data_IF_085880306889
#
_entry.id   IF_085880306889
#
_cell.length_a   1.000
_cell.length_b   1.000
_cell.length_c   1.000
_cell.angle_alpha   90.00
_cell.angle_beta   90.00
_cell.angle_gamma   90.00
#
_symmetry.space_group_name_H-M   'P 1'
#
loop_
_entity.id
_entity.type
_entity.pdbx_description
1 polymer ?
#
# COMPACT_ATOMS: atom_id res chain seq x y z
N UNK A 1 34.94 22.68 -49.37
CA UNK A 1 33.43 22.45 -49.14
C UNK A 1 33.19 21.12 -47.95
N UNK A 2 33.53 21.84 -46.70
CA UNK A 2 33.14 20.50 -45.47
C UNK A 2 32.81 21.44 -44.64
N UNK A 3 32.83 22.56 -44.37
CA UNK A 3 32.47 23.68 -43.70
C UNK A 3 30.75 23.00 -42.88
N UNK A 4 30.45 21.95 -42.69
CA UNK A 4 29.05 20.98 -42.64
C UNK A 4 28.98 20.52 -41.04
N UNK A 5 29.90 19.61 -40.82
CA UNK A 5 30.05 18.75 -39.64
C UNK A 5 30.48 19.14 -37.75
N UNK A 6 30.22 20.92 -38.00
CA UNK A 6 30.26 21.94 -36.46
C UNK A 6 29.32 21.45 -35.65
N UNK A 7 28.09 20.73 -36.29
CA UNK A 7 26.85 21.34 -35.90
C UNK A 7 26.41 19.55 -35.44
N UNK A 8 26.83 18.41 -34.67
CA UNK A 8 26.25 17.71 -33.73
C UNK A 8 26.72 18.13 -32.30
N UNK A 9 25.34 19.12 -32.03
CA UNK A 9 24.42 18.33 -31.55
C UNK A 9 24.75 17.70 -30.37
N UNK A 10 25.33 18.54 -28.79
CA UNK A 10 24.72 18.48 -27.64
C UNK A 10 24.46 17.49 -26.57
N UNK A 11 25.26 16.87 -26.24
CA UNK A 11 25.79 16.72 -25.17
C UNK A 11 24.27 16.83 -24.50
N UNK A 12 23.72 15.47 -23.91
CA UNK A 12 22.63 14.42 -23.87
C UNK A 12 23.37 14.31 -22.48
N UNK A 13 23.46 15.08 -21.37
CA UNK A 13 23.37 15.12 -20.28
C UNK A 13 22.15 15.94 -19.66
N UNK A 14 21.14 14.54 -20.02
CA UNK A 14 19.31 14.63 -19.66
C UNK A 14 19.73 14.07 -17.53
N UNK A 15 19.86 14.90 -17.15
CA UNK A 15 19.50 14.86 -15.42
C UNK A 15 19.28 13.15 -15.19
N UNK A 16 19.92 12.26 -14.72
CA UNK A 16 19.32 11.92 -13.89
C UNK A 16 19.01 12.34 -12.25
N UNK A 17 18.09 13.06 -12.27
CA UNK A 17 17.65 13.50 -11.13
C UNK A 17 17.22 12.58 -10.25
N UNK A 18 18.27 12.29 -9.32
CA UNK A 18 17.67 11.34 -7.97
C UNK A 18 16.52 11.39 -7.73
N UNK A 19 16.14 10.57 -8.59
CA UNK A 19 14.25 10.54 -8.11
C UNK A 19 14.63 9.94 -6.07
N UNK A 20 14.00 11.47 -5.37
CA UNK A 20 14.45 11.63 -3.92
C UNK A 20 13.19 10.35 -3.80
N UNK A 21 13.18 9.18 -3.19
CA UNK A 21 12.79 8.66 -2.62
C UNK A 21 11.99 9.40 -1.83
N UNK A 22 10.96 9.19 -2.03
CA UNK A 22 9.96 9.91 -1.22
C UNK A 22 10.04 9.64 0.46
N UNK A 23 11.30 9.82 1.36
CA UNK A 23 11.82 10.01 2.77
C UNK A 23 10.08 10.12 2.81
N UNK A 24 9.29 8.76 3.23
CA UNK A 24 8.28 8.96 4.11
C UNK A 24 8.33 9.99 4.98
N UNK A 25 7.71 11.33 4.99
CA UNK A 25 7.80 12.39 5.98
C UNK A 25 6.81 11.58 6.86
N UNK A 26 7.21 10.88 7.94
CA UNK A 26 6.48 10.30 8.86
C UNK A 26 6.17 11.73 9.79
N UNK A 27 4.87 11.82 9.02
CA UNK A 27 4.30 13.19 10.07
C UNK A 27 4.07 12.79 11.30
N UNK A 28 4.79 14.01 12.10
CA UNK A 28 4.66 13.65 13.58
C UNK A 28 3.82 13.12 14.10
N UNK A 29 3.90 11.86 14.67
CA UNK A 29 2.32 11.21 15.28
C UNK A 29 1.60 12.19 15.87
N UNK A 30 0.59 13.33 15.76
CA UNK A 30 0.07 13.76 16.67
C UNK A 30 -1.24 13.05 17.03
N UNK A 31 -0.23 13.29 18.29
CA UNK A 31 -1.67 12.61 19.76
C UNK A 31 -2.87 12.85 18.75
N UNK A 32 -3.64 11.77 18.79
CA UNK A 32 -5.40 12.54 18.68
C UNK A 32 -5.26 12.96 19.93
N UNK A 33 -6.82 13.68 19.97
CA UNK A 33 -7.54 14.30 21.21
C UNK A 33 -7.44 13.50 22.70
N UNK A 34 -7.48 12.42 22.66
CA UNK A 34 -7.15 11.20 23.29
C UNK A 34 -6.10 10.14 23.64
N UNK A 35 -4.66 10.90 23.25
CA UNK A 35 -3.56 10.38 23.19
C UNK A 35 -3.57 9.21 22.75
N UNK A 36 -4.55 8.75 21.50
CA UNK A 36 -4.51 7.77 21.13
C UNK A 36 -3.70 8.32 19.43
N UNK A 37 -2.71 7.21 18.91
CA UNK A 37 -2.30 7.50 17.43
C UNK A 37 -2.88 6.86 16.61
N UNK A 38 -2.90 7.37 15.27
CA UNK A 38 -4.09 6.27 14.34
C UNK A 38 -2.39 5.94 13.05
N UNK A 39 -2.94 4.90 12.75
CA UNK A 39 -1.54 3.70 12.01
C UNK A 39 -2.89 3.47 10.98
N UNK A 40 -2.40 3.99 10.03
CA UNK A 40 -3.20 3.64 8.75
C UNK A 40 -2.21 2.55 7.67
N UNK A 41 -2.65 1.98 7.24
CA UNK A 41 -2.43 0.61 6.90
C UNK A 41 -2.69 0.09 5.33
N UNK A 42 -2.54 0.47 4.26
CA UNK A 42 -2.67 -0.03 2.83
C UNK A 42 -2.51 -1.18 2.42
N UNK A 43 -3.46 -2.21 2.16
CA UNK A 43 -2.75 -3.38 1.64
C UNK A 43 -3.49 -3.87 0.13
N UNK A 44 -2.90 -4.43 -0.22
CA UNK A 44 -3.17 -4.84 -2.25
C UNK A 44 -2.94 -6.15 -2.06
N UNK A 45 -3.50 -6.87 -2.60
CA UNK A 45 -3.79 -8.72 -2.78
C UNK A 45 -4.21 -8.69 -3.79
N UNK A 46 -3.19 -9.58 -5.23
CA UNK A 46 -3.86 -9.89 -6.32
C UNK A 46 -4.29 -11.56 -6.74
N UNK A 47 -5.72 -12.17 -6.89
CA UNK A 47 -5.82 -13.47 -6.43
C UNK A 47 -5.83 -14.00 -8.10
N UNK A 48 -5.03 -15.20 -8.71
CA UNK A 48 -5.41 -15.67 -9.80
C UNK A 48 -6.91 -15.97 -10.00
N UNK A 49 -7.27 -15.47 -10.99
CA UNK A 49 -9.25 -16.07 -11.35
C UNK A 49 -8.94 -17.47 -12.12
N UNK A 50 -9.40 -18.26 -11.60
CA UNK A 50 -10.08 -18.92 -12.40
C UNK A 50 -11.09 -18.77 -13.12
N UNK A 51 -11.30 -19.44 -14.64
CA UNK A 51 -12.15 -19.23 -15.19
C UNK A 51 -13.30 -20.24 -15.10
N UNK A 52 -13.40 -21.54 -14.50
CA UNK A 52 -14.16 -22.49 -14.30
C UNK A 52 -14.88 -22.21 -12.56
N UNK A 53 -14.54 -21.01 -12.23
CA UNK A 53 -14.79 -20.88 -10.61
C UNK A 53 -15.96 -19.37 -10.89
N UNK A 54 -17.46 -19.32 -10.32
CA UNK A 54 -18.41 -18.05 -10.22
C UNK A 54 -17.56 -17.63 -9.61
N UNK A 55 -17.52 -16.29 -10.76
CA UNK A 55 -16.29 -14.69 -10.62
C UNK A 55 -17.49 -14.12 -8.86
N UNK A 56 -18.21 -14.34 -8.24
CA UNK A 56 -19.11 -14.02 -7.24
C UNK A 56 -18.09 -14.75 -5.81
N UNK A 57 -18.01 -15.91 -5.95
CA UNK A 57 -17.50 -16.45 -5.57
C UNK A 57 -15.79 -16.37 -5.24
N UNK A 58 -15.69 -15.94 -6.61
CA UNK A 58 -14.05 -15.81 -6.01
C UNK A 58 -13.73 -14.36 -5.51
N UNK A 59 -14.77 -13.83 -5.84
CA UNK A 59 -14.51 -11.86 -4.85
C UNK A 59 -15.22 -12.05 -3.83
N UNK A 60 -15.53 -13.18 -3.15
CA UNK A 60 -16.00 -13.33 -1.67
C UNK A 60 -15.18 -13.95 -0.86
N UNK A 61 -13.98 -14.97 -1.43
CA UNK A 61 -12.78 -15.68 -0.89
C UNK A 61 -11.95 -14.76 -1.06
N UNK A 62 -11.86 -13.74 -1.69
CA UNK A 62 -10.63 -12.61 -1.97
C UNK A 62 -11.16 -12.03 -1.01
N UNK A 63 -12.27 -10.75 -0.72
CA UNK A 63 -12.67 -10.11 0.61
C UNK A 63 -12.32 -10.97 1.41
N UNK A 64 -12.49 -12.11 1.63
CA UNK A 64 -12.86 -13.02 3.16
C UNK A 64 -11.16 -13.15 3.33
N UNK A 65 -10.33 -13.29 2.72
CA UNK A 65 -8.57 -13.18 2.91
C UNK A 65 -8.20 -11.88 3.53
N UNK A 66 -8.94 -10.45 3.00
CA UNK A 66 -8.76 -9.17 2.99
C UNK A 66 -9.05 -9.29 4.66
N UNK A 67 -10.11 -9.67 5.23
CA UNK A 67 -10.53 -9.15 6.23
C UNK A 67 -10.27 -10.23 7.48
N UNK A 68 -9.25 -11.30 7.01
CA UNK A 68 -8.57 -12.32 7.64
C UNK A 68 -7.85 -11.89 7.99
N UNK A 69 -6.36 -10.76 7.35
CA UNK A 69 -5.24 -9.96 6.99
C UNK A 69 -5.70 -8.89 8.05
N UNK A 70 -6.44 -8.01 7.99
CA UNK A 70 -7.41 -7.15 8.95
C UNK A 70 -7.49 -7.35 10.20
N UNK A 71 -8.14 -8.58 10.91
CA UNK A 71 -8.45 -9.54 11.79
C UNK A 71 -6.96 -9.48 12.71
N UNK A 72 -6.01 -9.86 11.96
CA UNK A 72 -4.95 -10.00 12.32
C UNK A 72 -3.79 -8.57 12.24
N UNK A 73 -4.06 -7.64 11.73
CA UNK A 73 -3.24 -6.28 11.98
C UNK A 73 -2.85 -5.82 13.36
N UNK A 74 -4.29 -5.78 14.22
CA UNK A 74 -4.10 -5.16 15.54
C UNK A 74 -3.16 -6.07 16.02
N UNK A 75 -3.22 -7.54 15.91
CA UNK A 75 -2.24 -8.30 16.81
C UNK A 75 -0.48 -8.21 16.21
N UNK A 76 -0.32 -8.10 15.23
CA UNK A 76 0.49 -7.28 14.51
C UNK A 76 1.53 -6.07 15.45
N UNK A 77 0.47 -4.88 15.05
CA UNK A 77 0.53 -3.85 15.95
C UNK A 77 0.76 -3.96 17.85
N UNK A 78 0.05 -4.83 18.46
CA UNK A 78 0.30 -4.78 19.98
C UNK A 78 1.47 -5.73 19.94
N UNK A 79 2.19 -6.89 19.48
CA UNK A 79 3.23 -7.27 19.45
C UNK A 79 4.37 -6.10 19.08
N UNK A 80 4.28 -4.98 18.49
CA UNK A 80 5.59 -4.64 17.80
C UNK A 80 5.52 -3.42 18.64
N UNK A 81 4.71 -2.69 18.35
CA UNK A 81 4.97 -1.36 18.86
C UNK A 81 3.99 -0.51 19.82
N UNK A 82 2.58 -1.11 20.03
CA UNK A 82 1.63 -0.52 20.81
C UNK A 82 1.08 -1.47 21.98
N UNK A 83 0.54 -1.14 22.90
CA UNK A 83 -0.12 -1.70 24.35
C UNK A 83 -1.51 -1.52 24.22
N UNK A 84 -2.41 -1.08 22.85
CA UNK A 84 -3.49 -1.36 22.52
C UNK A 84 -4.07 -0.41 21.29
N UNK A 85 -4.38 -1.78 20.66
CA UNK A 85 -4.86 -1.45 19.10
C UNK A 85 -6.21 -1.69 19.05
N UNK A 86 -7.09 -0.76 18.62
CA UNK A 86 -8.01 -0.68 17.33
C UNK A 86 -8.53 -0.33 16.03
N UNK A 87 -9.51 -1.11 15.73
CA UNK A 87 -9.87 -1.10 14.17
C UNK A 87 -10.73 -0.04 14.50
N UNK A 88 -10.07 1.53 13.72
CA UNK A 88 -11.26 2.75 13.99
C UNK A 88 -12.15 2.83 12.33
N UNK A 89 -11.69 2.27 11.45
CA UNK A 89 -12.42 2.15 10.09
C UNK A 89 -11.82 0.98 9.23
N UNK A 90 -12.29 0.68 8.22
CA UNK A 90 -12.04 0.06 7.24
C UNK A 90 -12.79 0.30 5.78
N UNK A 91 -12.07 0.28 4.98
CA UNK A 91 -12.34 0.79 3.31
C UNK A 91 -11.63 -0.59 2.54
N UNK A 92 -12.61 -1.22 1.71
CA UNK A 92 -12.15 -2.09 0.61
C UNK A 92 -12.80 -2.22 -0.40
N UNK A 93 -11.77 -2.03 -1.78
CA UNK A 93 -12.14 -1.36 -2.86
C UNK A 93 -11.66 -3.09 -3.65
N UNK A 94 -12.77 -3.71 -4.81
CA UNK A 94 -12.25 -4.82 -5.41
C UNK A 94 -12.02 -4.30 -7.07
N UNK A 95 -11.26 -4.44 -7.78
CA UNK A 95 -11.33 -4.64 -9.15
C UNK A 95 -11.00 -6.02 -9.44
N UNK A 96 -12.09 -6.70 -10.07
CA UNK A 96 -12.00 -7.94 -11.04
C UNK A 96 -11.80 -7.40 -12.43
N UNK A 97 -9.90 -7.23 -13.05
CA UNK A 97 -9.74 -6.96 -14.49
C UNK A 97 -9.49 -8.36 -15.09
N UNK A 98 -10.49 -8.71 -15.97
CA UNK A 98 -10.24 -9.49 -17.08
C UNK A 98 -9.44 -9.07 -17.79
N UNK A 99 -7.90 -9.88 -17.75
CA UNK A 99 -7.02 -9.27 -18.83
C UNK A 99 -7.06 -10.23 -20.46
N UNK A 100 -8.41 -10.23 -20.61
CA UNK A 100 -8.51 -11.57 -21.82
C UNK A 100 -8.34 -10.53 -23.09
N UNK A 101 -8.07 -9.34 -23.36
CA UNK A 101 -7.34 -8.22 -24.77
C UNK A 101 -6.27 -8.89 -24.11
N UNK A 102 -6.14 -10.18 -25.20
CA UNK A 102 -4.70 -10.51 -25.99
C UNK A 102 -3.94 -12.00 -25.39
N UNK A 103 -5.20 -12.85 -25.00
CA UNK A 103 -4.82 -14.09 -25.04
C UNK A 103 -3.26 -14.79 -24.17
N UNK A 104 -2.60 -13.77 -23.15
CA UNK A 104 -1.79 -14.30 -22.65
C UNK A 104 -1.48 -13.63 -20.94
N UNK A 105 -2.60 -13.18 -20.71
CA UNK A 105 -2.72 -12.70 -19.24
C UNK A 105 -4.10 -13.41 -18.48
N UNK A 106 -4.00 -14.29 -17.93
CA UNK A 106 -4.87 -14.58 -17.18
C UNK A 106 -5.86 -13.92 -16.30
N UNK A 107 -7.29 -13.79 -15.80
CA UNK A 107 -8.02 -12.84 -15.47
C UNK A 107 -7.55 -13.06 -13.82
N UNK A 108 -7.29 -11.21 -13.55
CA UNK A 108 -6.49 -11.26 -12.26
C UNK A 108 -7.77 -10.07 -11.33
N UNK A 109 -8.22 -10.97 -9.93
CA UNK A 109 -8.79 -9.97 -9.20
C UNK A 109 -8.09 -9.11 -7.85
N UNK A 110 -7.83 -8.10 -8.07
CA UNK A 110 -7.47 -7.18 -7.03
C UNK A 110 -8.22 -6.61 -6.29
N UNK A 111 -7.96 -7.15 -4.58
CA UNK A 111 -8.45 -6.76 -3.61
C UNK A 111 -7.30 -5.43 -3.05
N UNK A 112 -7.89 -4.20 -2.94
CA UNK A 112 -6.96 -3.41 -2.09
C UNK A 112 -7.76 -2.57 -0.90
N UNK A 113 -7.41 -2.62 -0.13
CA UNK A 113 -8.15 -1.77 1.44
C UNK A 113 -7.10 -0.97 2.00
N UNK A 114 -7.90 -0.20 2.91
CA UNK A 114 -7.12 0.78 4.10
C UNK A 114 -7.72 0.17 5.48
N UNK A 115 -6.71 -0.33 6.05
CA UNK A 115 -7.32 -0.27 8.01
C UNK A 115 -6.50 0.82 8.51
N UNK A 116 -7.96 1.40 9.28
CA UNK A 116 -7.34 2.88 10.09
C UNK A 116 -7.37 2.04 11.79
N UNK A 117 -6.26 2.04 12.18
CA UNK A 117 -6.34 1.47 13.52
C UNK A 117 -5.92 2.73 15.10
N UNK A 118 -6.70 2.92 15.69
CA UNK A 118 -6.40 3.84 17.26
C UNK A 118 -5.44 2.78 17.87
N UNK A 119 -4.13 3.45 18.26
CA UNK A 119 -3.47 3.05 18.95
C UNK A 119 -2.75 3.47 20.00
N UNK A 120 -2.45 3.05 21.06
CA UNK A 120 -1.63 3.36 22.38
C UNK A 120 0.22 2.63 22.14
N UNK A 121 0.97 3.73 21.63
CA UNK A 121 2.24 2.96 21.68
C UNK A 121 2.69 2.98 23.16
N UNK A 122 3.94 1.75 23.09
CA UNK A 122 4.80 1.72 24.29
C UNK A 122 5.18 2.12 24.78
N UNK A 123 5.25 2.50 25.77
CA UNK A 123 6.45 3.61 26.30
C UNK A 123 8.14 4.09 25.72
N UNK A 124 8.88 3.14 25.51
CA UNK A 124 9.66 2.93 25.12
C UNK A 124 9.67 4.07 23.33
N UNK A 125 8.55 3.92 22.45
CA UNK A 125 8.27 4.58 21.58
C UNK A 125 7.85 5.82 21.74
N UNK A 126 7.08 6.18 22.68
CA UNK A 126 6.27 7.37 22.78
C UNK A 126 7.60 8.50 23.20
N UNK A 127 8.86 8.14 23.62
CA UNK A 127 9.68 9.00 24.06
C UNK A 127 10.39 10.14 22.52
N UNK A 128 9.93 10.88 22.32
CA UNK A 128 10.40 11.96 21.61
C UNK A 128 11.94 12.16 21.85
N UNK A 129 12.93 11.79 21.02
CA UNK A 129 14.31 12.26 21.16
C UNK A 129 14.31 13.37 21.87
N UNK A 130 15.10 13.89 22.90
CA UNK A 130 15.41 15.41 23.43
C UNK A 130 15.94 16.29 22.68
#
# INVERSE_FOLDING_TARGET
>A
MYLKYLISAAILVAATSPTLSQDQYVRPLRPGEDGSARIQSSISMTFPVKDDDDAAVQQQVALRSFYKVAAGSCALVLETVADTCEIAGMSTNLNARDRNIGGYGGSQLTVSGQITMKVKFKASLSKTAP
#
